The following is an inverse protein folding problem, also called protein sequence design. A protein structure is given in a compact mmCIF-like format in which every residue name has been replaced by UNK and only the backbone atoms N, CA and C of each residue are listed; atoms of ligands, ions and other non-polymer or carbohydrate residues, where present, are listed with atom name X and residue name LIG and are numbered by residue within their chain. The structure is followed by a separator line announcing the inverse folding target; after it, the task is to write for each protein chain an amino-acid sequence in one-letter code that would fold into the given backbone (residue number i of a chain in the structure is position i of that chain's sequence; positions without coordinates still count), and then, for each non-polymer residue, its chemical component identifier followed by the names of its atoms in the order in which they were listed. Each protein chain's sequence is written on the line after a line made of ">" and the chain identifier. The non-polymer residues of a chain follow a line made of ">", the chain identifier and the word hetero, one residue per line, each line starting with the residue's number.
data_IF_081825080151
#
_entry.id   IF_081825080151
#
_cell.length_a   1.000
_cell.length_b   1.000
_cell.length_c   1.000
_cell.angle_alpha   90.00
_cell.angle_beta   90.00
_cell.angle_gamma   90.00
#
_symmetry.space_group_name_H-M   'P 1'
#
loop_
_entity.id
_entity.type
_entity.pdbx_description
1 polymer ?
#
# COMPACT_ATOMS: atom_id res chain seq x y z
N UNK A 1 -47.62 27.48 0.41
CA UNK A 1 -47.76 25.97 1.28
C UNK A 1 -46.69 25.75 1.23
N UNK A 2 -46.05 25.84 2.19
CA UNK A 2 -44.69 24.95 2.93
C UNK A 2 -44.60 24.10 4.21
N UNK A 3 -44.25 23.11 3.97
CA UNK A 3 -44.77 22.35 5.20
C UNK A 3 -42.92 21.47 5.25
N UNK A 4 -42.49 21.82 6.32
CA UNK A 4 -41.46 21.34 7.04
C UNK A 4 -41.43 20.19 7.97
N UNK A 5 -41.01 19.11 7.76
CA UNK A 5 -41.23 17.68 8.18
C UNK A 5 -39.56 17.55 8.56
N UNK A 6 -39.89 17.50 9.92
CA UNK A 6 -38.77 17.88 11.09
C UNK A 6 -39.07 16.08 11.69
N UNK A 7 -38.65 15.35 11.25
CA UNK A 7 -38.56 13.97 12.11
C UNK A 7 -37.33 13.50 12.71
N UNK A 8 -38.23 13.23 14.09
CA UNK A 8 -37.40 13.12 15.24
C UNK A 8 -37.04 12.04 15.02
N UNK A 9 -35.50 11.43 15.73
CA UNK A 9 -35.19 10.80 15.82
C UNK A 9 -35.73 9.56 17.34
N UNK A 10 -36.50 8.64 17.66
CA UNK A 10 -36.54 8.28 18.60
C UNK A 10 -36.06 6.32 19.25
N UNK A 11 -34.80 6.68 19.34
CA UNK A 11 -34.44 5.60 19.84
C UNK A 11 -33.17 5.91 21.35
N UNK A 12 -33.90 5.19 22.34
CA UNK A 12 -33.57 5.29 23.93
C UNK A 12 -32.47 3.97 23.97
N UNK A 13 -32.06 4.14 25.00
CA UNK A 13 -30.78 2.75 25.18
C UNK A 13 -31.27 1.59 25.52
N UNK A 14 -30.79 0.41 24.69
CA UNK A 14 -31.45 -0.84 25.13
C UNK A 14 -30.66 -1.31 26.48
N UNK A 15 -31.35 -1.73 27.62
CA UNK A 15 -31.61 -2.19 28.75
C UNK A 15 -31.23 -4.08 28.80
N UNK A 16 -30.12 -4.46 28.87
CA UNK A 16 -30.02 -6.03 28.70
C UNK A 16 -30.73 -6.49 29.61
N UNK A 17 -32.31 -7.40 29.34
CA UNK A 17 -32.94 -8.15 30.33
C UNK A 17 -31.93 -9.60 30.69
N UNK A 18 -31.93 -9.61 32.16
CA UNK A 18 -31.95 -10.90 32.43
C UNK A 18 -33.43 -11.58 32.19
N UNK A 19 -32.96 -12.83 31.37
CA UNK A 19 -34.11 -13.71 31.63
C UNK A 19 -33.09 -15.62 32.66
N UNK A 20 -33.92 -15.25 34.06
CA UNK A 20 -34.45 -16.13 34.41
C UNK A 20 -35.21 -16.85 34.38
N UNK A 21 -35.16 -18.16 34.38
CA UNK A 21 -36.12 -19.22 34.35
C UNK A 21 -35.37 -20.70 34.96
N UNK A 22 -36.26 -21.72 36.20
CA UNK A 22 -36.23 -22.80 36.95
C UNK A 22 -35.53 -24.09 36.38
N UNK A 23 -34.95 -24.70 36.87
CA UNK A 23 -35.02 -26.45 37.00
C UNK A 23 -34.35 -26.54 38.04
N UNK A 24 -35.63 -27.21 38.73
CA UNK A 24 -34.76 -28.27 40.02
C UNK A 24 -35.05 -29.64 39.79
N UNK A 25 -34.03 -30.34 40.19
CA UNK A 25 -33.74 -31.58 40.82
C UNK A 25 -32.82 -32.04 41.25
N UNK A 26 -33.15 -33.10 42.60
CA UNK A 26 -32.35 -33.41 43.35
C UNK A 26 -31.50 -34.59 43.44
N UNK A 27 -30.18 -34.44 43.59
CA UNK A 27 -29.20 -35.32 44.06
C UNK A 27 -28.00 -35.01 44.91
N UNK A 28 -28.87 -35.74 46.58
CA UNK A 28 -28.17 -35.66 47.47
C UNK A 28 -26.74 -36.29 47.54
N UNK A 29 -25.43 -35.63 47.34
CA UNK A 29 -24.29 -36.57 47.52
C UNK A 29 -23.37 -35.63 48.73
N UNK A 30 -23.87 -36.23 49.57
CA UNK A 30 -22.34 -36.00 51.08
C UNK A 30 -21.33 -36.25 50.84
N UNK A 31 -20.78 -35.00 50.02
CA UNK A 31 -18.92 -34.79 50.35
C UNK A 31 -18.73 -34.17 51.48
N UNK A 32 -18.10 -34.82 52.53
CA UNK A 32 -17.18 -34.61 53.24
C UNK A 32 -16.17 -33.54 52.74
N UNK A 33 -16.05 -32.21 53.25
CA UNK A 33 -14.75 -31.23 53.29
C UNK A 33 -14.01 -31.12 53.76
N UNK A 34 -13.13 -32.18 53.29
CA UNK A 34 -11.73 -32.29 53.45
C UNK A 34 -10.99 -31.07 53.34
N UNK A 35 -10.87 -30.04 54.67
CA UNK A 35 -10.02 -28.55 54.84
C UNK A 35 -8.28 -29.94 54.30
N UNK A 36 -7.82 -29.94 52.76
CA UNK A 36 -6.18 -30.48 52.87
C UNK A 36 -5.45 -28.57 52.85
N UNK A 37 -5.55 -27.87 54.42
CA UNK A 37 -4.17 -27.32 54.35
C UNK A 37 -3.42 -27.85 53.83
N UNK A 38 -2.65 -26.93 52.65
CA UNK A 38 -1.73 -26.97 51.94
C UNK A 38 -0.96 -26.49 52.72
N UNK A 39 0.51 -26.44 53.09
CA UNK A 39 1.40 -25.56 54.32
C UNK A 39 2.36 -24.76 53.12
N UNK A 40 1.59 -23.44 53.79
CA UNK A 40 2.39 -22.38 52.48
C UNK A 40 3.89 -22.14 52.79
N UNK A 41 4.71 -22.25 51.89
CA UNK A 41 5.74 -22.60 51.75
C UNK A 41 6.10 -20.92 51.58
N UNK A 42 7.04 -20.39 52.82
CA UNK A 42 7.56 -18.84 52.44
C UNK A 42 8.79 -19.03 51.49
N UNK A 43 8.52 -17.78 50.53
CA UNK A 43 9.53 -18.39 49.28
C UNK A 43 10.58 -17.06 49.62
N UNK A 44 12.06 -17.77 50.43
CA UNK A 44 13.09 -17.32 50.32
C UNK A 44 13.48 -16.50 49.15
N UNK A 45 14.01 -15.34 49.16
CA UNK A 45 14.43 -14.35 48.54
C UNK A 45 15.91 -15.00 48.64
N UNK A 46 16.31 -15.32 47.97
CA UNK A 46 17.81 -15.96 48.11
C UNK A 46 18.28 -14.36 47.41
N UNK A 47 19.00 -14.20 48.14
CA UNK A 47 19.89 -12.53 47.50
C UNK A 47 21.06 -13.14 46.42
N UNK A 48 20.54 -13.07 45.38
CA UNK A 48 21.54 -13.40 44.22
C UNK A 48 22.64 -11.74 43.90
N UNK A 49 23.52 -11.77 44.47
CA UNK A 49 24.50 -10.61 44.15
C UNK A 49 24.33 -10.46 42.18
N UNK A 50 23.86 -9.44 41.86
CA UNK A 50 23.91 -9.22 40.98
C UNK A 50 24.89 -8.89 40.11
N UNK A 51 25.68 -9.96 39.02
CA UNK A 51 26.34 -9.93 38.38
C UNK A 51 26.61 -8.38 37.77
N UNK A 52 27.81 -7.58 38.22
CA UNK A 52 28.62 -6.29 37.91
C UNK A 52 28.27 -6.29 36.39
N UNK A 53 27.58 -6.14 35.97
CA UNK A 53 27.76 -5.77 34.41
C UNK A 53 28.39 -4.69 33.77
N UNK A 54 29.48 -5.28 33.49
CA UNK A 54 30.66 -4.48 32.56
C UNK A 54 30.10 -3.45 32.05
N UNK A 55 30.44 -2.11 32.57
CA UNK A 55 29.84 -1.05 31.96
C UNK A 55 30.46 -0.78 30.23
N UNK A 56 29.04 -1.35 29.21
CA UNK A 56 29.66 -1.62 27.62
C UNK A 56 30.26 0.12 27.30
N UNK A 57 31.68 -0.43 26.78
CA UNK A 57 32.30 0.81 26.05
C UNK A 57 31.75 1.36 25.62
N UNK A 58 31.67 3.36 26.53
CA UNK A 58 30.87 3.92 25.51
C UNK A 58 31.73 4.29 24.70
N UNK A 59 31.32 4.17 23.34
CA UNK A 59 31.51 4.03 22.01
C UNK A 59 31.27 5.92 21.74
N UNK A 60 32.51 6.08 21.44
CA UNK A 60 32.37 7.86 21.62
C UNK A 60 31.05 8.08 20.61
N UNK A 61 30.09 9.14 21.02
CA UNK A 61 29.21 9.69 20.12
C UNK A 61 29.70 9.85 19.06
N UNK A 62 30.24 9.72 17.71
CA UNK A 62 30.44 10.08 16.60
C UNK A 62 29.35 11.42 16.43
N UNK A 63 29.62 12.78 16.91
CA UNK A 63 28.80 13.40 16.28
C UNK A 63 29.19 13.70 14.89
N UNK A 64 28.00 13.52 14.33
CA UNK A 64 28.11 13.68 12.93
C UNK A 64 28.15 14.75 12.46
N UNK A 65 29.33 15.27 11.85
CA UNK A 65 30.05 16.41 11.30
C UNK A 65 29.13 17.05 10.65
N UNK A 66 27.98 18.38 11.10
CA UNK A 66 27.24 18.78 10.48
C UNK A 66 27.73 19.61 9.36
N UNK A 67 28.56 19.42 8.64
CA UNK A 67 28.94 20.39 7.74
C UNK A 67 28.47 19.79 6.19
N UNK A 68 27.89 18.86 6.17
CA UNK A 68 27.50 18.09 4.44
C UNK A 68 25.81 18.90 4.57
N UNK A 69 26.24 20.07 3.97
CA UNK A 69 24.95 20.24 3.58
C UNK A 69 24.14 19.37 2.41
N UNK A 70 23.33 18.94 2.65
CA UNK A 70 21.98 18.39 1.38
C UNK A 70 22.58 19.15 -0.22
N UNK A 71 23.41 18.19 -0.48
CA UNK A 71 23.02 18.79 -2.27
C UNK A 71 21.86 19.06 -2.74
N UNK A 72 21.55 20.32 -3.54
CA UNK A 72 19.82 20.43 -3.92
C UNK A 72 20.18 19.44 -4.69
N UNK A 73 18.93 18.72 -4.34
CA UNK A 73 18.40 17.50 -5.54
C UNK A 73 17.47 18.50 -6.39
N UNK A 74 18.02 18.28 -7.66
CA UNK A 74 17.23 18.94 -9.30
C UNK A 74 15.39 18.38 -8.49
N UNK A 75 14.80 19.62 -8.47
CA UNK A 75 13.77 19.75 -8.44
C UNK A 75 12.67 19.74 -9.66
N UNK A 76 11.77 18.61 -10.21
CA UNK A 76 11.60 18.25 -11.32
C UNK A 76 9.61 19.23 -10.82
N UNK A 77 9.46 19.93 -11.90
CA UNK A 77 8.05 20.41 -10.97
C UNK A 77 6.89 19.77 -11.96
N UNK A 78 6.07 19.51 -11.90
CA UNK A 78 5.08 18.15 -11.76
C UNK A 78 4.30 18.88 -13.57
N UNK A 79 4.27 20.27 -13.52
CA UNK A 79 3.94 20.64 -14.60
C UNK A 79 4.45 20.29 -16.06
N UNK A 80 5.59 19.97 -15.85
CA UNK A 80 6.65 19.08 -16.48
C UNK A 80 6.89 17.74 -16.73
N UNK A 81 5.85 17.22 -15.99
CA UNK A 81 5.99 15.66 -15.87
C UNK A 81 4.62 15.14 -16.48
N UNK A 82 4.65 13.78 -17.63
CA UNK A 82 3.92 13.52 -18.20
C UNK A 82 3.76 12.45 -17.70
N UNK A 83 2.56 11.74 -17.27
CA UNK A 83 2.32 10.37 -16.79
C UNK A 83 1.18 9.59 -17.99
N UNK A 84 1.73 8.31 -18.41
CA UNK A 84 1.41 7.31 -19.08
C UNK A 84 0.69 6.19 -19.48
N UNK A 85 -0.33 5.73 -19.40
CA UNK A 85 -0.50 4.54 -19.26
C UNK A 85 -0.83 3.57 -20.09
N UNK A 86 -0.12 2.71 -20.74
CA UNK A 86 -0.03 1.79 -22.13
C UNK A 86 -1.12 0.64 -21.63
N UNK A 87 -1.84 0.30 -22.52
CA UNK A 87 -2.51 -1.02 -22.58
C UNK A 87 -1.65 -2.49 -22.03
N UNK A 88 -2.55 -3.27 -21.28
CA UNK A 88 -1.90 -4.38 -21.07
C UNK A 88 -2.12 -5.24 -22.09
N UNK A 89 -0.97 -6.42 -22.23
CA UNK A 89 -0.34 -6.94 -23.49
C UNK A 89 0.11 -8.55 -22.89
N UNK A 90 -0.13 -8.88 -21.53
CA UNK A 90 -0.37 -9.81 -20.82
C UNK A 90 -2.01 -10.84 -21.34
N UNK A 91 -1.72 -12.07 -21.87
CA UNK A 91 -2.86 -12.64 -21.75
C UNK A 91 -3.82 -12.87 -20.50
N UNK A 92 -4.64 -12.43 -20.98
CA UNK A 92 -6.22 -12.00 -20.11
C UNK A 92 -5.95 -11.15 -19.16
N UNK A 93 -4.98 -10.48 -19.18
CA UNK A 93 -5.42 -9.16 -18.20
C UNK A 93 -5.88 -8.14 -18.58
N UNK A 94 -6.93 -8.03 -17.63
CA UNK A 94 -8.01 -6.73 -17.91
C UNK A 94 -8.01 -5.71 -17.34
N UNK A 95 -6.82 -6.30 -16.19
CA UNK A 95 -6.85 -4.71 -15.29
C UNK A 95 -5.91 -3.05 -15.74
N UNK A 96 -6.36 -2.37 -15.77
CA UNK A 96 -5.70 -1.04 -15.98
C UNK A 96 -4.92 -0.30 -14.59
N UNK A 97 -3.52 0.32 -15.41
CA UNK A 97 -2.85 0.97 -14.54
C UNK A 97 -3.88 2.05 -12.97
N UNK A 98 -4.54 2.69 -13.83
CA UNK A 98 -5.32 3.71 -13.60
C UNK A 98 -6.75 4.14 -14.11
N UNK A 99 -7.67 4.42 -13.18
CA UNK A 99 -8.96 4.79 -12.93
C UNK A 99 -9.32 6.08 -13.75
N UNK A 100 -10.58 6.32 -14.60
CA UNK A 100 -10.82 7.73 -14.97
C UNK A 100 -10.38 8.69 -13.66
N UNK A 101 -11.73 8.42 -12.45
CA UNK A 101 -10.96 9.16 -10.79
C UNK A 101 -9.89 9.69 -10.67
N UNK A 102 -9.01 8.83 -10.61
CA UNK A 102 -7.43 8.78 -10.53
C UNK A 102 -7.26 10.01 -11.17
N UNK A 103 -7.29 10.16 -12.82
CA UNK A 103 -6.70 10.84 -13.94
C UNK A 103 -7.24 12.41 -13.47
N UNK A 104 -8.30 12.50 -13.24
CA UNK A 104 -8.56 13.90 -12.66
C UNK A 104 -8.06 13.96 -11.19
N UNK A 105 -7.56 13.09 -10.56
CA UNK A 105 -6.40 13.38 -9.52
C UNK A 105 -5.39 13.77 -9.34
N UNK A 106 -4.48 13.45 -10.10
CA UNK A 106 -3.01 13.59 -11.10
C UNK A 106 -2.99 14.72 -11.73
N UNK A 107 -4.16 14.92 -12.87
CA UNK A 107 -4.19 16.85 -13.08
C UNK A 107 -4.42 17.52 -12.16
N UNK A 108 -4.89 17.37 -11.15
CA UNK A 108 -5.58 18.53 -9.98
C UNK A 108 -4.08 18.72 -9.34
N UNK A 109 -3.09 17.55 -8.73
CA UNK A 109 -2.08 17.29 -8.67
C UNK A 109 -1.09 18.64 -9.09
N UNK A 110 -1.29 18.80 -10.37
CA UNK A 110 -0.61 19.42 -10.94
C UNK A 110 0.32 19.20 -12.06
N UNK A 111 0.39 17.93 -12.74
CA UNK A 111 0.63 16.80 -13.85
C UNK A 111 0.23 17.46 -14.98
N UNK A 112 1.44 18.00 -15.83
CA UNK A 112 1.51 18.25 -17.46
C UNK A 112 -0.03 18.01 -17.60
N UNK A 113 0.50 16.63 -17.97
CA UNK A 113 -0.67 15.59 -19.28
C UNK A 113 -0.69 14.23 -18.48
N UNK A 114 -1.91 13.53 -18.63
CA UNK A 114 -2.14 11.99 -18.24
C UNK A 114 -2.45 11.51 -19.89
N UNK A 115 -1.65 10.45 -20.32
CA UNK A 115 -1.26 10.10 -21.66
C UNK A 115 -2.07 9.00 -21.40
N UNK A 116 -3.32 7.63 -21.81
CA UNK A 116 -3.55 7.18 -22.30
C UNK A 116 -3.90 6.19 -23.33
N UNK A 117 -3.17 5.06 -23.74
CA UNK A 117 -3.26 4.02 -24.78
C UNK A 117 -4.88 3.99 -24.81
N UNK A 118 -5.21 4.43 -26.58
CA UNK A 118 -6.54 3.84 -26.74
C UNK A 118 -7.21 2.40 -26.55
N UNK A 119 -8.15 2.06 -25.72
CA UNK A 119 -8.79 0.83 -25.44
C UNK A 119 -8.14 0.43 -24.47
N UNK A 120 -7.50 0.93 -23.59
CA UNK A 120 -6.38 0.25 -22.78
C UNK A 120 -7.25 0.02 -21.39
N UNK A 121 -8.38 0.36 -21.12
CA UNK A 121 -9.44 0.17 -20.12
C UNK A 121 -10.75 -0.81 -20.43
N UNK A 122 -10.75 -1.01 -21.74
CA UNK A 122 -11.70 -1.64 -22.68
C UNK A 122 -11.83 -2.98 -21.74
N UNK A 123 -11.08 -3.73 -21.20
CA UNK A 123 -11.14 -4.95 -20.58
C UNK A 123 -11.69 -4.65 -18.83
N UNK A 124 -11.43 -3.80 -18.60
CA UNK A 124 -11.97 -3.32 -17.39
C UNK A 124 -13.06 -2.41 -17.27
N UNK A 125 -13.94 -2.32 -18.51
CA UNK A 125 -15.53 -2.15 -18.80
C UNK A 125 -15.09 -0.50 -18.22
N UNK A 126 -13.73 -0.14 -18.72
CA UNK A 126 -13.14 1.69 -18.65
C UNK A 126 -13.40 2.10 -19.62
N UNK A 127 -14.55 2.75 -20.36
CA UNK A 127 -14.88 3.34 -21.32
C UNK A 127 -13.35 4.54 -22.46
N UNK A 128 -12.92 4.63 -23.09
CA UNK A 128 -11.85 5.68 -23.76
C UNK A 128 -12.96 7.33 -23.37
N UNK A 129 -13.98 7.10 -24.18
CA UNK A 129 -14.84 8.40 -23.55
C UNK A 129 -14.71 8.92 -22.25
N UNK A 130 -14.75 7.70 -21.24
CA UNK A 130 -14.79 8.03 -19.57
C UNK A 130 -13.71 8.80 -19.06
N UNK A 131 -12.24 8.25 -19.61
CA UNK A 131 -10.97 9.00 -19.49
C UNK A 131 -10.84 10.39 -20.12
N UNK A 132 -11.23 10.45 -21.40
CA UNK A 132 -11.58 12.10 -22.12
C UNK A 132 -12.53 12.75 -21.32
N UNK A 133 -13.70 12.58 -20.73
CA UNK A 133 -14.44 13.11 -20.13
C UNK A 133 -13.64 13.46 -18.75
N UNK A 134 -12.35 12.89 -18.00
CA UNK A 134 -11.72 13.42 -16.67
C UNK A 134 -10.51 14.19 -17.04
N UNK A 135 -10.16 14.33 -18.49
CA UNK A 135 -9.29 15.30 -18.63
C UNK A 135 -7.95 14.54 -19.53
N UNK A 136 -8.22 13.15 -19.37
CA UNK A 136 -7.09 12.63 -19.80
C UNK A 136 -6.87 12.93 -21.47
N UNK A 137 -5.87 12.78 -21.91
CA UNK A 137 -5.29 12.53 -23.62
C UNK A 137 -5.23 11.08 -23.86
N UNK A 138 -5.95 10.77 -24.84
CA UNK A 138 -5.84 9.35 -25.60
C UNK A 138 -4.79 9.64 -26.72
N UNK A 139 -3.99 8.28 -27.06
CA UNK A 139 -3.25 8.57 -27.98
C UNK A 139 -2.70 7.55 -28.04
N UNK A 140 -2.15 6.51 -29.24
CA UNK A 140 -1.68 5.25 -29.78
C UNK A 140 -0.63 5.37 -28.66
N UNK A 141 -0.38 3.78 -29.04
CA UNK A 141 1.00 3.25 -28.41
C UNK A 141 2.36 3.78 -28.37
N UNK A 142 2.97 3.76 -29.55
CA UNK A 142 4.11 4.84 -29.37
C UNK A 142 4.26 6.09 -28.72
N UNK A 143 3.47 6.83 -29.13
CA UNK A 143 3.24 8.13 -28.40
C UNK A 143 3.35 8.02 -27.19
N UNK A 144 2.16 6.90 -26.15
CA UNK A 144 2.22 6.85 -24.94
C UNK A 144 3.91 6.35 -24.27
N UNK A 145 4.78 5.57 -24.77
CA UNK A 145 6.38 5.02 -24.49
C UNK A 145 7.19 6.13 -24.74
N UNK A 146 6.76 6.80 -25.96
CA UNK A 146 7.86 7.87 -26.26
C UNK A 146 7.36 9.39 -25.73
N UNK A 147 6.33 9.70 -25.37
CA UNK A 147 6.10 10.77 -24.73
C UNK A 147 6.19 10.83 -22.97
N UNK A 148 5.74 9.96 -22.28
CA UNK A 148 5.88 9.61 -20.94
C UNK A 148 6.94 9.52 -19.98
N UNK A 149 7.26 10.84 -19.14
CA UNK A 149 8.41 10.57 -18.30
C UNK A 149 8.09 9.72 -17.07
N UNK A 150 7.14 9.44 -16.69
CA UNK A 150 6.66 8.29 -15.42
C UNK A 150 5.46 7.21 -15.90
N UNK A 151 5.39 6.15 -16.36
CA UNK A 151 4.45 4.95 -16.99
C UNK A 151 4.13 4.18 -15.54
N UNK A 152 2.92 4.14 -15.76
CA UNK A 152 2.08 3.30 -15.11
C UNK A 152 1.90 2.11 -15.47
N UNK A 153 2.08 0.60 -14.97
CA UNK A 153 1.64 -0.52 -15.74
C UNK A 153 1.19 -1.41 -14.63
N UNK A 154 0.45 -2.06 -14.72
CA UNK A 154 0.10 -3.33 -13.80
C UNK A 154 0.92 -4.38 -13.74
N UNK A 155 1.63 -5.21 -15.08
CA UNK A 155 2.41 -6.22 -14.61
C UNK A 155 3.77 -5.03 -15.39
N UNK A 156 4.64 -6.37 -14.95
CA UNK A 156 6.16 -5.80 -15.92
C UNK A 156 6.22 -5.43 -16.93
N UNK A 157 6.76 -4.79 -17.67
CA UNK A 157 6.63 -4.52 -19.12
C UNK A 157 7.58 -5.72 -19.57
N UNK A 158 7.29 -6.06 -20.93
CA UNK A 158 7.98 -7.18 -21.60
C UNK A 158 8.72 -6.81 -22.21
N UNK A 159 10.06 -8.36 -22.01
CA UNK A 159 11.01 -7.98 -22.76
C UNK A 159 11.30 -7.91 -23.96
N UNK A 160 12.04 -6.92 -24.58
CA UNK A 160 11.92 -6.64 -25.95
C UNK A 160 11.67 -5.42 -26.42
N UNK A 161 10.44 -5.08 -27.26
CA UNK A 161 9.56 -4.21 -27.63
C UNK A 161 9.00 -3.05 -26.26
N UNK A 162 8.26 -3.41 -25.32
CA UNK A 162 8.04 -2.59 -24.40
C UNK A 162 9.42 -2.06 -23.64
N UNK A 163 10.24 -2.27 -23.44
CA UNK A 163 11.21 -2.07 -22.43
C UNK A 163 11.70 -1.11 -23.66
N UNK A 164 12.31 -1.50 -24.74
CA UNK A 164 13.08 -0.40 -25.86
C UNK A 164 12.62 0.90 -26.10
N UNK A 165 11.30 0.58 -25.87
CA UNK A 165 10.66 1.85 -26.30
C UNK A 165 10.79 3.06 -24.96
N UNK A 166 10.67 2.01 -23.93
CA UNK A 166 11.54 3.68 -22.21
C UNK A 166 12.36 4.17 -22.71
N UNK A 167 11.85 5.67 -22.40
CA UNK A 167 12.93 6.96 -22.33
C UNK A 167 13.86 6.60 -21.37
N UNK A 168 15.09 6.78 -21.81
CA UNK A 168 16.15 7.30 -20.56
C UNK A 168 15.80 8.00 -19.66
N UNK A 169 15.89 7.89 -18.41
CA UNK A 169 15.46 8.38 -16.86
C UNK A 169 13.88 8.36 -16.44
N UNK A 170 13.19 7.86 -17.64
CA UNK A 170 12.01 7.70 -16.85
C UNK A 170 11.74 6.60 -16.17
N UNK A 171 10.45 6.94 -15.49
CA UNK A 171 10.16 6.43 -14.16
C UNK A 171 9.10 5.57 -14.56
N UNK A 172 9.19 3.96 -13.95
CA UNK A 172 8.04 2.62 -14.59
C UNK A 172 7.66 2.56 -12.70
N UNK A 173 5.97 1.99 -12.67
CA UNK A 173 5.39 2.06 -11.49
C UNK A 173 4.49 0.50 -12.08
N UNK A 174 5.14 -1.00 -11.40
CA UNK A 174 4.54 -1.68 -12.06
C UNK A 174 4.85 -2.79 -10.93
N UNK A 175 4.28 -3.91 -10.90
CA UNK A 175 5.00 -5.62 -10.84
C UNK A 175 6.18 -6.23 -10.98
N UNK A 176 6.85 -6.19 -10.30
CA UNK A 176 8.31 -6.77 -11.37
C UNK A 176 9.22 -7.64 -10.67
N UNK A 177 8.35 -8.14 -9.45
CA UNK A 177 9.18 -9.60 -9.00
C UNK A 177 10.63 -9.47 -9.19
N UNK A 178 11.55 -8.66 -8.40
CA UNK A 178 12.92 -8.63 -9.04
C UNK A 178 14.01 -9.69 -8.33
N UNK A 179 13.23 -10.61 -7.53
CA UNK A 179 14.03 -11.71 -7.03
C UNK A 179 13.78 -12.56 -7.77
N UNK A 180 12.46 -12.67 -9.04
CA UNK A 180 12.47 -14.12 -9.87
C UNK A 180 13.22 -13.62 -10.93
N UNK A 181 12.94 -12.44 -11.29
CA UNK A 181 12.98 -11.58 -12.85
C UNK A 181 14.34 -10.56 -12.98
N UNK A 182 15.24 -11.49 -12.38
CA UNK A 182 17.06 -10.39 -12.91
C UNK A 182 17.18 -9.75 -13.92
N UNK A 183 17.04 -10.77 -15.27
CA UNK A 183 17.20 -10.44 -16.16
C UNK A 183 16.68 -8.89 -16.63
N UNK A 184 14.81 -8.97 -16.18
CA UNK A 184 14.08 -8.05 -16.68
C UNK A 184 14.91 -6.21 -15.73
N UNK A 185 15.36 -6.40 -14.33
CA UNK A 185 15.73 -5.18 -14.00
C UNK A 185 17.44 -4.99 -14.18
N UNK A 186 18.06 -6.15 -14.71
CA UNK A 186 18.92 -5.75 -15.47
C UNK A 186 19.25 -4.99 -16.53
N UNK A 187 17.77 -5.05 -17.36
CA UNK A 187 17.53 -4.35 -18.89
C UNK A 187 17.35 -3.10 -18.47
N UNK A 188 16.34 -3.23 -17.50
CA UNK A 188 15.79 -1.78 -17.31
C UNK A 188 16.85 -0.82 -16.70
N UNK A 189 17.89 -1.77 -15.49
CA UNK A 189 19.06 -0.89 -15.46
C UNK A 189 20.13 -0.33 -16.45
N UNK A 190 20.20 -1.13 -17.53
CA UNK A 190 21.15 -0.68 -18.92
C UNK A 190 20.31 0.31 -19.14
N UNK A 191 19.34 0.64 -19.22
CA UNK A 191 18.75 1.82 -19.83
C UNK A 191 18.17 3.09 -18.89
N UNK A 192 19.30 3.20 -18.08
CA UNK A 192 18.66 3.68 -16.75
C UNK A 192 17.53 4.69 -16.59
N UNK A 193 16.36 3.30 -16.43
CA UNK A 193 15.20 3.92 -16.14
C UNK A 193 14.74 3.84 -14.40
N UNK A 194 14.66 4.17 -13.87
CA UNK A 194 14.15 4.24 -12.39
C UNK A 194 12.90 3.49 -12.86
N UNK A 195 12.92 2.42 -11.59
CA UNK A 195 11.85 1.84 -11.59
C UNK A 195 11.23 1.41 -10.04
N UNK A 196 9.83 1.21 -9.27
CA UNK A 196 9.69 1.14 -8.55
C UNK A 196 8.24 -0.66 -8.40
N UNK A 197 9.17 -1.21 -8.17
CA UNK A 197 8.45 -2.58 -7.88
C UNK A 197 7.50 -2.40 -6.67
N UNK A 198 6.03 -2.65 -7.16
CA UNK A 198 5.03 -2.63 -6.35
C UNK A 198 4.76 -3.14 -5.15
N UNK A 199 5.23 -4.92 -5.79
CA UNK A 199 5.43 -6.49 -4.86
C UNK A 199 6.82 -6.06 -3.65
N UNK A 200 7.26 -4.93 -3.93
CA UNK A 200 8.65 -4.66 -2.96
C UNK A 200 8.03 -3.92 -1.73
N UNK A 201 6.99 -4.02 -2.18
CA UNK A 201 6.79 -2.39 -0.89
C UNK A 201 6.87 -2.96 0.80
N UNK A 202 7.24 -2.31 1.51
CA UNK A 202 7.88 -2.55 3.16
C UNK A 202 6.55 -2.81 3.50
N UNK A 203 6.57 -3.70 4.53
CA UNK A 203 5.14 -3.74 5.06
C UNK A 203 5.17 -3.23 6.94
N UNK A 204 4.79 -1.57 6.66
CA UNK A 204 5.34 -1.05 7.51
C UNK A 204 3.96 0.00 7.61
N UNK A 205 3.61 0.58 8.88
CA UNK A 205 2.43 1.14 9.03
C UNK A 205 2.48 2.53 8.07
N UNK A 206 3.54 3.12 7.56
CA UNK A 206 3.45 4.76 7.10
C UNK A 206 3.22 3.65 5.07
N UNK A 207 3.36 2.20 4.95
CA UNK A 207 3.46 2.15 3.73
C UNK A 207 2.14 1.28 3.41
N UNK A 208 0.83 1.20 4.42
CA UNK A 208 -0.20 0.49 4.30
C UNK A 208 -0.80 0.61 3.33
N UNK A 209 -0.90 2.18 3.25
CA UNK A 209 -1.82 2.56 1.76
C UNK A 209 -1.28 2.41 0.14
N UNK A 210 0.13 1.93 0.27
CA UNK A 210 0.34 1.64 -0.98
C UNK A 210 0.93 0.04 -1.08
N UNK A 211 0.67 -0.65 -0.19
CA UNK A 211 0.50 -2.51 -0.04
C UNK A 211 -0.56 -2.77 -1.26
N UNK A 212 0.10 -2.66 -2.54
CA UNK A 212 -0.59 -2.82 -3.70
C UNK A 212 -1.06 -4.52 -3.69
N UNK A 213 -0.17 -5.68 -3.15
CA UNK A 213 -0.51 -7.06 -3.10
C UNK A 213 -1.32 -6.78 -1.81
N UNK A 214 -1.95 -6.19 -0.44
CA UNK A 214 -3.70 -6.58 -0.24
C UNK A 214 -4.36 -6.53 -0.82
N UNK A 215 -4.57 -5.43 -2.20
CA UNK A 215 -5.69 -5.20 -2.83
C UNK A 215 -6.14 -6.53 -4.16
N UNK A 216 -5.14 -6.93 -3.97
CA UNK A 216 -4.74 -8.55 -5.37
C UNK A 216 -4.95 -9.82 -4.38
N UNK A 217 -5.10 -9.78 -2.93
CA UNK A 217 -4.89 -11.20 -2.72
C UNK A 217 -6.41 -10.89 -2.16
#
# INVERSE_FOLDING_TARGET
>A
MSVSLTLRSALGPCRAASIARPGKSLFAFQHSVIQSRTPYVPYQRNAYERPSVSRWPQVARRSASSSSSPSPVPVVPYSSLTVGVPRETYPNERRVAITPQNVALLLRKGFSRVLIERGAGEAAELLDQAYEQAGATLVDRATVWSQSNIILKVRGPQPGDEIEALQQGSTIISFLYPAQNKQLVDQLASRRVTAFAMDMVPRISRAQTFDALRCVA
#
